data_IF_889058723630
#
_entry.id   IF_889058723630
#
_cell.length_a   1.000
_cell.length_b   1.000
_cell.length_c   1.000
_cell.angle_alpha   90.00
_cell.angle_beta   90.00
_cell.angle_gamma   90.00
#
_symmetry.space_group_name_H-M   'P 1'
#
loop_
_entity.id
_entity.type
_entity.pdbx_description
1 polymer ?
#
# COMPACT_ATOMS: atom_id res chain seq x y z
N UNK A 1 21.48 18.66 16.85
CA UNK A 1 21.41 17.57 17.68
C UNK A 1 19.86 18.36 18.04
N UNK A 2 18.88 17.50 18.16
CA UNK A 2 17.34 17.06 18.75
C UNK A 2 17.39 18.07 20.10
N UNK A 3 16.77 18.48 20.26
CA UNK A 3 16.04 19.59 21.45
C UNK A 3 15.86 18.36 22.73
N UNK A 4 15.04 17.36 22.27
CA UNK A 4 15.00 16.29 23.16
C UNK A 4 16.21 15.73 23.87
N UNK A 5 17.07 15.07 22.58
CA UNK A 5 18.33 14.42 23.03
C UNK A 5 19.24 15.59 24.17
N UNK A 6 19.48 16.83 24.01
CA UNK A 6 19.88 17.79 25.13
C UNK A 6 19.54 17.66 26.29
N UNK A 7 17.97 17.43 26.34
CA UNK A 7 16.95 17.73 27.65
C UNK A 7 17.55 16.40 28.34
N UNK A 8 17.36 15.15 27.42
CA UNK A 8 17.43 13.75 28.15
C UNK A 8 19.35 13.60 28.68
N UNK A 9 20.24 13.70 27.76
CA UNK A 9 21.48 14.23 28.49
C UNK A 9 21.35 15.02 29.55
N UNK A 10 21.21 16.30 30.00
CA UNK A 10 21.17 16.87 30.79
C UNK A 10 20.22 15.79 32.39
N UNK A 11 19.25 15.64 31.99
CA UNK A 11 18.80 14.85 33.37
C UNK A 11 19.17 13.98 33.59
N UNK A 12 19.84 12.51 32.88
CA UNK A 12 20.54 11.63 33.10
C UNK A 12 21.76 12.29 33.82
N UNK A 13 22.31 13.04 33.31
CA UNK A 13 23.76 14.04 34.39
C UNK A 13 23.08 14.38 35.35
N UNK A 14 22.01 15.46 35.54
CA UNK A 14 21.61 15.45 37.13
C UNK A 14 21.38 14.29 38.41
N UNK A 15 20.67 13.44 37.10
CA UNK A 15 20.83 11.68 38.04
C UNK A 15 21.69 11.25 38.67
N UNK A 16 23.01 11.41 37.89
CA UNK A 16 24.69 10.98 37.99
C UNK A 16 24.93 11.59 39.33
N UNK A 17 24.40 12.85 39.39
CA UNK A 17 25.16 13.61 40.39
C UNK A 17 24.63 13.53 41.53
N UNK A 18 23.12 13.13 41.64
CA UNK A 18 22.12 12.74 43.05
C UNK A 18 22.40 11.44 43.29
N UNK A 19 23.12 10.63 42.39
CA UNK A 19 23.16 9.26 43.01
C UNK A 19 24.63 9.22 43.60
N UNK A 20 26.02 10.12 43.14
CA UNK A 20 26.92 10.22 43.64
C UNK A 20 26.55 11.27 44.97
N UNK A 21 26.08 12.20 45.04
CA UNK A 21 26.07 13.08 46.07
C UNK A 21 25.38 12.22 47.56
N UNK A 22 24.35 11.20 47.29
CA UNK A 22 23.64 10.65 48.05
C UNK A 22 24.03 9.17 48.57
N UNK A 23 25.34 8.82 47.83
CA UNK A 23 25.97 7.65 48.04
C UNK A 23 25.87 7.12 49.30
N UNK A 24 26.19 8.00 50.41
CA UNK A 24 26.69 7.54 51.43
C UNK A 24 25.16 7.58 52.38
N UNK A 25 23.90 7.79 51.96
CA UNK A 25 22.54 7.64 52.50
C UNK A 25 22.06 6.31 52.34
N UNK A 26 22.73 5.25 51.89
CA UNK A 26 22.20 3.88 51.37
C UNK A 26 22.04 3.53 52.66
N UNK A 27 20.43 2.26 52.55
CA UNK A 27 19.75 1.97 53.68
C UNK A 27 19.06 2.86 54.55
N UNK A 28 18.78 4.20 54.53
CA UNK A 28 17.33 4.72 54.69
C UNK A 28 16.21 4.65 54.07
N UNK A 29 14.81 4.17 54.10
CA UNK A 29 14.08 4.05 53.60
C UNK A 29 13.30 5.10 52.93
N UNK A 30 13.72 6.29 52.96
CA UNK A 30 13.26 7.44 52.32
C UNK A 30 14.07 7.97 51.09
N UNK A 31 15.53 7.26 50.97
CA UNK A 31 15.76 7.15 49.95
C UNK A 31 15.54 6.14 49.26
N UNK A 32 15.35 5.25 49.39
CA UNK A 32 15.27 3.73 48.23
C UNK A 32 13.78 4.02 48.10
N UNK A 33 12.86 4.79 48.46
CA UNK A 33 11.68 5.06 48.12
C UNK A 33 12.08 6.50 46.81
N UNK A 34 12.71 6.99 46.83
CA UNK A 34 13.04 8.41 46.31
C UNK A 34 14.23 7.67 44.79
N UNK A 35 14.90 6.35 45.01
CA UNK A 35 15.40 5.84 43.96
C UNK A 35 14.33 4.83 43.21
N UNK A 36 13.44 4.21 43.64
CA UNK A 36 12.72 3.53 43.11
C UNK A 36 11.58 4.44 42.04
N UNK A 37 11.42 5.25 42.88
CA UNK A 37 10.65 6.46 42.06
C UNK A 37 10.79 7.19 41.31
N UNK A 38 12.18 7.34 41.12
CA UNK A 38 13.58 7.75 40.07
C UNK A 38 13.86 6.42 38.88
N UNK A 39 14.03 5.48 39.38
CA UNK A 39 14.17 4.64 38.43
C UNK A 39 12.41 4.29 37.46
N UNK A 40 11.30 4.19 37.92
CA UNK A 40 10.12 4.37 37.65
C UNK A 40 9.81 5.44 36.38
N UNK A 41 10.19 6.48 36.66
CA UNK A 41 10.57 7.73 36.23
C UNK A 41 11.37 7.74 34.65
N UNK A 42 12.93 6.81 34.85
CA UNK A 42 13.90 6.89 33.73
C UNK A 42 12.88 5.55 33.10
N UNK A 43 12.58 4.53 33.55
CA UNK A 43 12.00 3.33 32.81
C UNK A 43 10.67 4.33 31.64
N UNK A 44 9.89 5.11 32.07
CA UNK A 44 8.87 5.13 31.51
C UNK A 44 9.32 6.41 30.51
N UNK A 45 10.07 7.33 30.88
CA UNK A 45 10.82 8.10 29.99
C UNK A 45 11.43 7.10 28.92
N UNK A 46 12.41 6.32 29.19
CA UNK A 46 12.88 5.60 28.72
C UNK A 46 12.14 4.70 27.15
N UNK A 47 10.94 3.74 27.83
CA UNK A 47 9.63 3.95 26.96
C UNK A 47 9.43 4.93 26.24
N UNK A 48 8.94 5.77 26.54
CA UNK A 48 8.39 7.04 25.52
C UNK A 48 9.56 7.19 24.25
N UNK A 49 11.09 7.23 24.54
CA UNK A 49 11.67 7.41 23.77
C UNK A 49 11.71 6.26 22.39
N UNK A 50 11.65 5.17 22.82
CA UNK A 50 11.96 3.45 22.75
C UNK A 50 11.10 3.58 21.32
N UNK A 51 9.38 3.84 21.78
CA UNK A 51 8.28 3.95 21.07
C UNK A 51 8.36 4.51 19.24
N UNK A 52 8.83 5.87 19.47
CA UNK A 52 8.76 6.74 18.09
C UNK A 52 9.96 5.94 17.31
N UNK A 53 11.23 5.21 18.28
CA UNK A 53 12.30 5.18 17.27
C UNK A 53 12.00 3.52 16.53
N UNK A 54 10.76 2.55 17.67
CA UNK A 54 10.29 1.70 17.04
C UNK A 54 9.59 2.22 15.44
N UNK A 55 8.21 3.38 15.53
CA UNK A 55 7.91 3.95 14.09
C UNK A 55 8.28 3.90 13.17
N UNK A 56 10.23 4.34 13.30
CA UNK A 56 10.97 4.71 12.20
C UNK A 56 11.35 2.97 11.42
N UNK A 57 11.44 2.61 12.49
CA UNK A 57 11.49 0.88 12.01
C UNK A 57 10.70 0.30 11.24
N UNK A 58 8.99 -0.09 11.88
CA UNK A 58 8.18 -0.03 11.21
C UNK A 58 6.99 0.79 9.93
N UNK A 59 8.04 0.89 8.98
CA UNK A 59 7.69 1.58 7.45
C UNK A 59 6.70 0.99 6.49
N UNK A 60 5.90 0.57 6.27
CA UNK A 60 5.20 -0.65 5.17
C UNK A 60 5.64 0.57 3.99
N UNK A 61 5.59 -0.76 2.56
CA UNK A 61 5.59 -0.19 1.30
C UNK A 61 4.30 0.03 1.05
N UNK A 62 4.03 1.70 0.37
CA UNK A 62 2.33 1.87 -0.15
C UNK A 62 2.15 1.62 -1.36
N UNK A 63 1.55 1.10 -1.84
CA UNK A 63 0.94 1.00 -3.12
C UNK A 63 -0.35 1.14 -3.36
N UNK A 64 -0.66 2.64 -3.83
CA UNK A 64 -1.66 2.98 -4.24
C UNK A 64 -2.24 2.96 -5.48
N UNK A 65 -2.95 2.20 -5.64
CA UNK A 65 -3.78 1.97 -6.92
C UNK A 65 -4.98 3.46 -7.26
N UNK A 66 -5.28 4.13 -8.36
CA UNK A 66 -6.31 4.48 -8.52
C UNK A 66 -6.81 4.52 -9.91
N UNK A 67 -8.18 4.01 -9.92
CA UNK A 67 -8.69 4.23 -11.57
C UNK A 67 -9.58 5.35 -11.69
N UNK A 68 -9.50 5.82 -12.67
CA UNK A 68 -9.99 6.85 -13.17
C UNK A 68 -10.71 6.40 -14.98
N UNK A 69 -12.14 6.91 -14.92
CA UNK A 69 -12.38 7.30 -16.71
C UNK A 69 -11.97 8.01 -17.33
N UNK A 70 -11.70 7.99 -18.45
CA UNK A 70 -11.22 9.02 -19.34
C UNK A 70 -11.94 10.25 -19.85
N UNK A 71 -13.39 9.77 -19.74
CA UNK A 71 -14.32 10.79 -19.35
C UNK A 71 -14.11 12.00 -19.00
N UNK A 72 -13.36 12.19 -17.99
CA UNK A 72 -13.06 13.43 -17.10
C UNK A 72 -12.80 12.92 -15.95
N UNK A 73 -11.46 13.98 -15.36
CA UNK A 73 -10.81 13.79 -14.30
C UNK A 73 -11.26 13.36 -12.99
N UNK A 74 -11.47 12.31 -12.39
CA UNK A 74 -11.66 12.13 -10.76
C UNK A 74 -13.08 11.39 -10.97
N UNK A 75 -13.77 10.39 -12.30
CA UNK A 75 -14.91 9.97 -12.22
C UNK A 75 -14.62 8.56 -12.04
N UNK A 76 -15.11 8.00 -11.24
CA UNK A 76 -14.88 6.21 -10.65
C UNK A 76 -16.03 5.52 -11.25
N UNK A 77 -17.03 6.14 -11.90
CA UNK A 77 -17.90 5.39 -13.16
C UNK A 77 -17.96 5.64 -14.88
N UNK A 78 -17.89 4.27 -15.35
CA UNK A 78 -17.75 4.29 -16.77
C UNK A 78 -19.62 4.33 -17.02
N UNK A 79 -20.13 4.83 -17.90
CA UNK A 79 -21.32 4.61 -18.00
C UNK A 79 -21.31 3.84 -19.73
N UNK A 80 -21.91 2.86 -19.82
CA UNK A 80 -21.99 2.00 -21.34
C UNK A 80 -23.71 2.03 -21.64
N UNK A 81 -23.47 1.86 -22.91
CA UNK A 81 -24.67 2.42 -23.42
C UNK A 81 -25.14 0.65 -24.48
N UNK A 82 -26.04 0.27 -24.07
CA UNK A 82 -26.26 -1.05 -24.79
C UNK A 82 -27.53 -0.88 -25.45
N UNK A 83 -27.41 -1.06 -27.27
CA UNK A 83 -28.76 -0.91 -27.93
C UNK A 83 -28.69 -2.32 -28.93
N UNK A 84 -29.70 -3.23 -29.20
CA UNK A 84 -30.02 -4.29 -29.55
C UNK A 84 -29.28 -5.57 -29.28
N UNK A 85 -28.29 -5.23 -27.95
CA UNK A 85 -27.47 -5.71 -27.10
C UNK A 85 -25.92 -5.87 -27.58
N UNK A 86 -26.13 -4.99 -28.98
CA UNK A 86 -24.28 -4.56 -28.89
C UNK A 86 -24.08 -3.29 -27.87
N UNK A 87 -22.90 -3.08 -27.39
CA UNK A 87 -22.28 -1.42 -26.89
C UNK A 87 -22.16 -0.47 -28.06
N UNK A 88 -22.80 0.41 -28.17
CA UNK A 88 -22.95 1.88 -28.99
C UNK A 88 -21.67 2.63 -28.53
N UNK A 89 -21.52 2.57 -27.11
CA UNK A 89 -20.38 3.67 -26.46
C UNK A 89 -18.80 3.54 -27.39
N UNK A 90 -18.17 4.59 -27.54
CA UNK A 90 -17.25 4.59 -27.97
C UNK A 90 -16.00 4.36 -27.58
N UNK A 91 -15.15 2.98 -27.61
CA UNK A 91 -13.99 2.46 -27.21
C UNK A 91 -13.16 3.65 -26.12
N UNK A 92 -13.12 4.89 -26.79
CA UNK A 92 -12.28 6.11 -26.03
C UNK A 92 -13.17 6.20 -24.64
N UNK A 93 -14.59 6.35 -24.44
CA UNK A 93 -15.13 6.41 -23.19
C UNK A 93 -15.32 5.29 -22.45
N UNK A 94 -15.36 4.41 -22.94
CA UNK A 94 -15.44 2.58 -22.27
C UNK A 94 -13.79 2.45 -21.55
N UNK A 95 -12.41 3.53 -21.76
CA UNK A 95 -11.18 3.64 -21.77
C UNK A 95 -11.22 3.85 -20.01
N UNK A 96 -10.76 3.35 -19.19
CA UNK A 96 -10.60 3.19 -17.69
C UNK A 96 -8.62 3.53 -17.71
N UNK A 97 -8.27 4.62 -16.84
CA UNK A 97 -6.78 4.73 -16.66
C UNK A 97 -6.52 4.08 -15.31
N UNK A 98 -5.80 3.15 -15.00
CA UNK A 98 -5.36 2.56 -13.49
C UNK A 98 -3.00 2.89 -13.72
N UNK A 99 -3.81 4.18 -12.74
CA UNK A 99 -2.82 4.85 -11.98
C UNK A 99 -2.04 3.84 -11.03
N UNK A 100 -0.70 3.30 -10.67
CA UNK A 100 -0.20 2.47 -9.46
C UNK A 100 1.28 3.05 -9.14
N UNK A 101 0.93 4.15 -7.90
CA UNK A 101 1.93 4.27 -7.33
C UNK A 101 2.44 3.76 -6.16
N UNK A 102 3.61 3.29 -6.33
CA UNK A 102 4.55 2.31 -5.44
C UNK A 102 5.48 3.39 -4.40
N UNK A 103 5.47 3.39 -3.36
CA UNK A 103 5.71 4.50 -2.52
C UNK A 103 6.52 3.53 -1.42
N UNK A 104 7.96 3.59 -1.47
CA UNK A 104 8.73 3.01 -0.19
C UNK A 104 9.55 4.30 0.48
N UNK A 105 9.93 3.90 1.68
CA UNK A 105 10.64 4.52 3.16
C UNK A 105 11.21 3.27 3.17
N UNK A 106 12.55 4.31 2.98
CA UNK A 106 14.14 3.03 3.90
C UNK A 106 13.68 2.67 5.27
N UNK A 107 13.31 1.11 5.64
CA UNK A 107 13.38 0.83 6.97
C UNK A 107 13.78 -0.61 6.93
N UNK A 108 13.92 -1.13 7.96
CA UNK A 108 13.72 -2.58 8.22
C UNK A 108 12.82 -3.68 7.98
N UNK A 109 11.94 -3.31 7.74
CA UNK A 109 10.55 -4.34 7.31
C UNK A 109 11.00 -3.86 5.78
N UNK A 110 11.47 -2.84 4.72
CA UNK A 110 11.55 -3.10 3.54
C UNK A 110 12.43 -4.34 3.27
N UNK A 111 13.69 -4.42 4.21
CA UNK A 111 14.85 -5.15 4.05
C UNK A 111 14.49 -6.87 3.99
N UNK A 112 13.57 -6.96 5.53
CA UNK A 112 12.65 -8.02 5.01
C UNK A 112 11.88 -8.60 4.30
N UNK A 113 10.79 -7.77 4.07
CA UNK A 113 10.13 -7.51 2.76
C UNK A 113 11.01 -7.77 1.61
N UNK A 114 12.00 -7.37 1.29
CA UNK A 114 12.67 -6.91 -0.53
C UNK A 114 13.70 -8.62 -0.40
N UNK A 115 13.81 -9.25 0.96
CA UNK A 115 14.41 -10.85 0.97
C UNK A 115 13.26 -11.16 0.39
N UNK A 116 12.25 -11.73 1.51
CA UNK A 116 10.97 -12.55 1.42
C UNK A 116 10.43 -12.29 0.10
N UNK A 117 10.35 -11.06 -0.89
CA UNK A 117 9.97 -11.19 -2.31
C UNK A 117 10.84 -11.24 -3.10
N UNK A 118 11.89 -11.98 -2.66
CA UNK A 118 13.18 -12.06 -3.93
C UNK A 118 12.79 -13.30 -4.66
N UNK A 119 12.22 -14.42 -4.17
CA UNK A 119 11.41 -15.41 -5.07
C UNK A 119 10.32 -15.73 -5.44
N UNK A 120 9.63 -14.78 -4.76
CA UNK A 120 8.20 -14.45 -5.20
C UNK A 120 7.96 -13.45 -6.49
N UNK A 121 6.43 -13.58 -7.32
CA UNK A 121 5.88 -12.95 -8.13
C UNK A 121 5.08 -11.85 -7.22
N UNK A 122 5.06 -11.30 -7.37
CA UNK A 122 3.88 -9.67 -7.19
C UNK A 122 3.44 -9.71 -8.09
N UNK A 123 2.21 -9.95 -8.22
CA UNK A 123 0.98 -9.49 -8.95
C UNK A 123 -0.35 -8.83 -8.85
N UNK A 124 -0.37 -7.74 -9.10
CA UNK A 124 -1.88 -6.74 -9.29
C UNK A 124 -2.67 -7.24 -10.02
N UNK A 125 -4.06 -8.27 -9.61
CA UNK A 125 -5.06 -9.27 -10.50
C UNK A 125 -6.50 -7.64 -10.56
N UNK A 126 -6.70 -7.82 -11.85
CA UNK A 126 -7.65 -6.44 -12.07
C UNK A 126 -9.04 -7.42 -12.46
N UNK A 127 -10.28 -7.58 -12.11
CA UNK A 127 -11.29 -8.33 -12.47
C UNK A 127 -13.03 -7.40 -12.18
N UNK A 128 -13.65 -7.77 -12.71
CA UNK A 128 -14.77 -7.39 -12.52
C UNK A 128 -15.73 -8.13 -11.74
N UNK A 129 -16.66 -7.76 -10.63
CA UNK A 129 -17.47 -8.13 -10.28
C UNK A 129 -19.07 -7.87 -10.22
N UNK A 130 -19.81 -9.02 -11.07
CA UNK A 130 -19.69 -10.09 -11.64
C UNK A 130 -19.36 -10.59 -12.33
N UNK A 131 -18.51 -11.74 -12.74
CA UNK A 131 -17.28 -11.91 -13.86
C UNK A 131 -17.93 -11.76 -14.88
N UNK A 132 -19.67 -11.53 -15.15
CA UNK A 132 -20.17 -11.10 -16.50
C UNK A 132 -19.52 -9.88 -17.31
N UNK A 133 -18.09 -9.27 -17.11
CA UNK A 133 -17.25 -8.57 -18.35
C UNK A 133 -15.89 -9.21 -18.32
N UNK A 134 -15.76 -8.50 -19.28
CA UNK A 134 -14.24 -8.94 -20.01
C UNK A 134 -13.80 -7.40 -19.57
N UNK A 135 -12.31 -7.40 -19.43
CA UNK A 135 -11.48 -6.05 -19.02
C UNK A 135 -10.40 -6.62 -19.69
N UNK A 136 -9.82 -5.78 -20.66
CA UNK A 136 -8.50 -6.07 -21.42
C UNK A 136 -8.05 -4.99 -21.16
N UNK A 137 -6.46 -4.44 -21.52
CA UNK A 137 -5.51 -3.89 -21.82
C UNK A 137 -5.67 -3.50 -23.31
N UNK A 138 -5.89 -2.53 -23.91
CA UNK A 138 -5.48 -1.93 -25.38
C UNK A 138 -4.30 -2.91 -25.77
N UNK A 139 -4.45 -3.48 -27.00
CA UNK A 139 -4.19 -4.27 -28.13
C UNK A 139 -1.85 -3.70 -28.05
N UNK A 140 -1.76 -2.54 -28.32
CA UNK A 140 -0.70 -1.67 -28.02
C UNK A 140 0.18 -1.94 -26.86
N UNK A 141 -0.81 -2.49 -25.91
CA UNK A 141 0.31 -2.46 -24.57
C UNK A 141 -0.04 -3.85 -24.03
N UNK A 142 -0.26 -4.77 -24.85
CA UNK A 142 0.24 -5.58 -24.12
C UNK A 142 2.11 -6.04 -24.05
N UNK A 143 2.53 -5.25 -22.98
CA UNK A 143 3.85 -4.82 -22.14
C UNK A 143 3.95 -6.67 -21.85
N UNK A 144 5.57 -6.90 -21.74
CA UNK A 144 6.03 -7.92 -20.99
C UNK A 144 5.37 -7.67 -19.36
N UNK A 145 5.11 -6.82 -18.79
CA UNK A 145 4.86 -6.89 -17.59
C UNK A 145 3.00 -7.16 -17.39
N UNK A 146 2.34 -7.47 -18.42
CA UNK A 146 1.06 -7.61 -18.46
C UNK A 146 0.52 -9.14 -18.78
N UNK A 147 -0.37 -9.75 -18.09
CA UNK A 147 -0.84 -10.99 -18.71
C UNK A 147 -2.21 -11.29 -18.80
N UNK A 148 -2.82 -11.74 -19.89
CA UNK A 148 -4.55 -11.70 -19.79
C UNK A 148 -5.05 -13.07 -19.06
N UNK A 149 -6.14 -12.83 -18.09
CA UNK A 149 -6.77 -14.21 -17.89
C UNK A 149 -8.06 -14.21 -18.30
N UNK A 150 -9.16 -15.16 -17.74
CA UNK A 150 -10.49 -15.14 -18.69
C UNK A 150 -11.03 -13.90 -18.86
N UNK A 151 -11.44 -13.17 -17.88
CA UNK A 151 -12.42 -12.50 -17.35
C UNK A 151 -11.72 -10.89 -17.03
N UNK A 152 -10.28 -10.84 -16.73
CA UNK A 152 -9.50 -9.56 -16.47
C UNK A 152 -8.03 -9.61 -16.74
N UNK A 153 -6.92 -9.27 -16.22
CA UNK A 153 -5.56 -8.87 -16.63
C UNK A 153 -4.74 -8.69 -14.89
N UNK A 154 -3.81 -9.40 -15.34
CA UNK A 154 -2.99 -9.19 -14.06
C UNK A 154 -1.94 -8.52 -14.88
N UNK A 155 -0.88 -7.31 -13.65
CA UNK A 155 0.45 -6.85 -13.58
C UNK A 155 1.30 -7.39 -13.05
N UNK A 156 2.25 -7.68 -13.35
CA UNK A 156 3.88 -7.86 -12.72
C UNK A 156 4.25 -6.87 -12.31
N UNK A 157 4.10 -6.28 -10.91
CA UNK A 157 5.14 -5.38 -10.32
C UNK A 157 6.64 -5.69 -9.86
N UNK A 158 6.93 -7.22 -10.07
CA UNK A 158 8.37 -7.61 -9.04
C UNK A 158 9.33 -6.82 -9.59
N UNK A 159 9.47 -6.78 -10.90
CA UNK A 159 10.79 -6.02 -11.30
C UNK A 159 10.36 -4.48 -10.57
N UNK A 160 9.47 -4.34 -10.65
CA UNK A 160 9.34 -2.47 -10.07
C UNK A 160 9.99 -2.35 -8.64
N UNK A 161 9.38 -3.62 -8.33
CA UNK A 161 9.50 -3.26 -6.46
C UNK A 161 10.84 -4.15 -6.50
N UNK A 162 11.81 -4.89 -7.51
CA UNK A 162 13.16 -5.17 -7.26
C UNK A 162 14.14 -4.12 -7.45
N UNK A 163 13.36 -3.01 -8.58
CA UNK A 163 14.38 -1.91 -8.62
C UNK A 163 14.55 -1.28 -8.27
N UNK A 164 13.55 -0.83 -6.93
CA UNK A 164 13.41 -0.07 -5.94
C UNK A 164 14.70 -0.33 -4.72
N UNK A 165 15.18 -1.11 -4.85
CA UNK A 165 16.12 -2.08 -3.72
C UNK A 165 17.67 -1.29 -3.73
N UNK A 166 17.91 -0.75 -5.38
CA UNK A 166 18.95 -0.08 -5.41
C UNK A 166 18.89 1.96 -4.67
N UNK A 167 17.88 2.03 -4.66
CA UNK A 167 17.35 3.16 -4.08
C UNK A 167 18.23 2.94 -2.58
N UNK A 168 18.40 4.33 -1.83
CA UNK A 168 18.52 4.63 -0.84
C UNK A 168 17.49 5.54 -0.47
N UNK A 169 16.91 6.21 0.53
CA UNK A 169 16.01 6.99 1.11
C UNK A 169 14.41 6.54 0.62
N UNK A 170 13.77 7.64 0.27
CA UNK A 170 12.43 7.78 -0.35
C UNK A 170 12.70 7.75 -1.74
N UNK A 171 11.98 6.46 -1.93
CA UNK A 171 11.43 5.88 -3.59
C UNK A 171 9.97 5.81 -3.95
N UNK A 172 9.83 6.90 -5.01
CA UNK A 172 8.26 6.51 -5.46
C UNK A 172 8.70 5.95 -7.08
N UNK A 173 7.56 5.69 -7.44
CA UNK A 173 7.52 4.70 -8.84
C UNK A 173 6.00 4.85 -9.15
N UNK A 174 5.65 5.81 -10.36
CA UNK A 174 4.10 6.14 -10.82
C UNK A 174 4.15 5.55 -12.14
N UNK A 175 3.39 4.70 -12.58
CA UNK A 175 2.73 3.97 -13.75
C UNK A 175 1.14 4.15 -14.47
N UNK A 176 1.12 3.88 -15.60
CA UNK A 176 -0.37 4.07 -15.48
C UNK A 176 -0.42 3.17 -16.73
N UNK A 177 -1.40 2.43 -16.97
CA UNK A 177 -1.87 1.27 -17.21
C UNK A 177 -3.51 1.41 -17.70
N UNK A 178 -3.73 1.88 -19.08
CA UNK A 178 -5.27 2.09 -19.54
C UNK A 178 -5.33 0.50 -19.74
N UNK A 179 -7.01 0.18 -19.30
CA UNK A 179 -7.67 -0.74 -19.79
C UNK A 179 -9.10 -0.55 -20.20
N UNK A 180 -9.66 -1.11 -21.20
CA UNK A 180 -10.67 -1.64 -22.10
C UNK A 180 -11.96 -2.10 -21.44
N UNK A 181 -13.35 -2.18 -21.04
CA UNK A 181 -14.31 -2.91 -21.21
C UNK A 181 -14.92 -3.27 -22.11
N UNK A 182 -14.51 -4.47 -22.92
CA UNK A 182 -14.37 -4.88 -24.03
C UNK A 182 -15.64 -6.31 -24.17
N UNK A 183 -16.27 -6.16 -25.43
CA UNK A 183 -17.28 -6.70 -26.06
C UNK A 183 -16.84 -8.01 -26.16
N UNK A 184 -17.11 -9.01 -25.66
CA UNK A 184 -17.25 -10.54 -25.67
C UNK A 184 -18.49 -11.21 -26.13
N UNK A 185 -18.07 -12.37 -27.43
CA UNK A 185 -19.71 -12.92 -27.62
C UNK A 185 -20.46 -14.03 -26.74
N UNK A 186 -19.41 -14.52 -25.79
CA UNK A 186 -19.67 -15.82 -24.67
C UNK A 186 -20.33 -14.86 -23.88
N UNK A 187 -20.09 -13.48 -23.62
CA UNK A 187 -20.20 -12.42 -22.02
C UNK A 187 -21.90 -12.03 -22.64
N UNK A 188 -22.87 -12.42 -21.93
CA UNK A 188 -24.36 -11.19 -22.43
C UNK A 188 -24.15 -10.99 -20.83
N UNK A 189 -24.39 -9.39 -20.77
CA UNK A 189 -24.77 -8.77 -19.58
C UNK A 189 -25.86 -8.77 -19.67
N UNK A 190 -26.51 -9.18 -18.67
CA UNK A 190 -27.91 -8.95 -18.20
C UNK A 190 -28.55 -7.74 -17.66
N UNK A 191 -30.01 -7.39 -17.97
CA UNK A 191 -30.27 -6.03 -17.74
C UNK A 191 -29.67 -4.97 -16.57
N UNK A 192 -29.75 -3.97 -17.01
CA UNK A 192 -29.21 -2.55 -16.58
C UNK A 192 -27.78 -3.20 -15.25
N UNK A 193 -27.29 -3.57 -15.43
CA UNK A 193 -26.13 -4.10 -14.40
C UNK A 193 -24.89 -3.01 -13.98
N UNK A 194 -24.49 -3.18 -12.91
CA UNK A 194 -23.23 -2.46 -12.67
C UNK A 194 -22.48 -3.56 -11.95
N UNK A 195 -21.29 -3.22 -12.53
CA UNK A 195 -20.09 -3.99 -12.05
C UNK A 195 -19.15 -3.14 -11.66
N UNK A 196 -18.61 -4.02 -10.62
CA UNK A 196 -17.40 -3.33 -9.77
C UNK A 196 -16.16 -3.62 -10.13
N UNK A 197 -15.18 -3.20 -10.67
CA UNK A 197 -13.71 -3.22 -10.88
C UNK A 197 -13.14 -3.31 -9.59
N UNK A 198 -12.29 -4.40 -8.94
CA UNK A 198 -12.04 -4.42 -8.04
C UNK A 198 -10.28 -5.05 -7.91
N UNK A 199 -9.17 -4.38 -7.95
CA UNK A 199 -7.81 -4.53 -7.92
C UNK A 199 -7.65 -5.03 -6.69
N UNK A 200 -6.64 -6.44 -6.74
CA UNK A 200 -6.29 -7.23 -5.61
C UNK A 200 -5.08 -7.83 -6.30
N UNK A 201 -4.35 -7.56 -4.99
CA UNK A 201 -2.64 -7.94 -4.67
C UNK A 201 -2.49 -9.19 -4.56
N UNK A 202 -1.74 -9.92 -5.15
CA UNK A 202 -1.40 -11.26 -5.51
C UNK A 202 0.18 -11.41 -5.21
N UNK A 203 0.31 -12.49 -4.26
CA UNK A 203 2.02 -13.16 -4.14
C UNK A 203 2.31 -14.16 -4.32
N UNK A 204 2.75 -14.53 -5.43
CA UNK A 204 2.80 -15.89 -5.81
C UNK A 204 1.11 -15.93 -6.05
N UNK A 205 0.47 -17.25 -5.92
CA UNK A 205 -0.75 -17.91 -6.10
C UNK A 205 -1.60 -17.32 -4.68
N UNK A 206 -1.30 -16.69 -3.87
CA UNK A 206 -1.85 -16.52 -2.58
C UNK A 206 -2.12 -15.07 -2.23
N UNK A 207 -3.40 -14.35 -1.93
CA UNK A 207 -3.84 -12.72 -1.46
C UNK A 207 -2.80 -12.80 -0.52
N UNK A 208 -2.29 -11.36 -0.74
CA UNK A 208 -1.12 -10.42 0.17
C UNK A 208 -1.93 -10.26 1.76
N UNK A 209 -2.82 -11.38 2.16
CA UNK A 209 -3.15 -10.95 3.68
C UNK A 209 -2.12 -11.18 4.89
N UNK A 210 -1.43 -11.81 4.59
CA UNK A 210 -0.50 -11.64 5.61
C UNK A 210 0.84 -10.54 5.57
N UNK A 211 0.62 -10.15 4.83
CA UNK A 211 1.62 -9.13 4.41
C UNK A 211 1.10 -7.58 4.78
N UNK A 212 0.36 -7.63 5.36
CA UNK A 212 -0.57 -6.21 5.59
C UNK A 212 0.50 -5.58 6.44
N UNK A 213 0.98 -6.10 7.30
CA UNK A 213 2.03 -5.19 8.28
C UNK A 213 3.58 -4.72 7.50
N UNK A 214 3.61 -5.29 6.27
CA UNK A 214 4.64 -4.94 5.54
C UNK A 214 4.48 -4.21 4.37
N UNK A 215 2.89 -4.23 3.88
CA UNK A 215 2.85 -3.71 2.42
C UNK A 215 1.30 -3.38 2.69
N UNK A 216 1.18 -1.60 2.65
CA UNK A 216 -0.24 -0.92 2.59
C UNK A 216 -0.62 -0.68 1.53
N UNK A 217 -2.07 -1.50 1.15
CA UNK A 217 -2.40 -1.83 -0.30
C UNK A 217 -3.64 -0.90 0.11
N UNK A 218 -4.01 0.45 -0.90
CA UNK A 218 -4.48 1.22 -1.09
C UNK A 218 -5.21 1.27 -2.67
N UNK A 219 -6.23 0.77 -2.84
CA UNK A 219 -7.10 0.79 -3.73
C UNK A 219 -8.63 2.14 -3.83
N UNK A 220 -9.22 2.10 -5.25
CA UNK A 220 -10.22 2.69 -4.98
C UNK A 220 -10.95 1.48 -5.92
N UNK A 221 -12.33 1.40 -5.99
CA UNK A 221 -13.09 0.12 -6.86
C UNK A 221 -13.49 1.43 -7.91
N UNK A 222 -13.54 0.94 -9.31
CA UNK A 222 -14.41 1.76 -10.28
C UNK A 222 -15.96 0.64 -10.44
N UNK A 223 -16.69 1.89 -10.38
CA UNK A 223 -18.11 1.10 -11.02
C UNK A 223 -18.10 1.16 -12.37
N UNK A 224 -18.86 0.01 -13.15
CA UNK A 224 -19.38 0.45 -14.36
C UNK A 224 -20.70 -0.07 -14.67
N UNK A 225 -21.31 1.06 -15.20
CA UNK A 225 -22.96 1.13 -15.03
C UNK A 225 -22.94 0.93 -16.29
N UNK A 226 -24.50 -0.27 -16.59
CA UNK A 226 -24.80 -0.42 -18.08
C UNK A 226 -26.05 0.37 -18.04
N UNK A 227 -26.60 1.11 -19.42
CA UNK A 227 -28.18 1.51 -19.70
C UNK A 227 -28.47 0.48 -21.40
N UNK A 228 -29.52 0.04 -20.84
CA UNK A 228 -30.42 -0.38 -22.16
C UNK A 228 -31.16 0.75 -22.75
N UNK A 229 -31.41 1.22 -23.71
CA UNK A 229 -32.47 1.24 -24.66
C UNK A 229 -33.15 0.43 -25.25
#
# INVERSE_FOLDING_TARGET
MNQYLKMILTQTFQFALILVFFHGSTGQPWFENKVRDTIILLVSYFVYMVIPFFSWLFRPLVITLKQESRLGGGVDVTPILLENDAMKTHQTLRTVNLSIEIVRRGSIWWRILIWFLRQRTVNIVIHATPDELLIQPPDSLLLNDVSMGETGFSIDISLLIKSMRAGSGKFSINKSFPYIVADHPDIHISHNLSAIVQPKLYIGNKPSRFLKLFIKFETNNHKIVFFRR
#
